data_IF_602178112986
#
_entry.id   IF_602178112986
#
_cell.length_a   1.000
_cell.length_b   1.000
_cell.length_c   1.000
_cell.angle_alpha   90.00
_cell.angle_beta   90.00
_cell.angle_gamma   90.00
#
_symmetry.space_group_name_H-M   'P 1'
#
loop_
_entity.id
_entity.type
_entity.pdbx_description
1 polymer ?
#
# COMPACT_ATOMS: atom_id res chain seq x y z
N UNK A 1 -44.79 58.67 0.70
CA UNK A 1 -43.84 57.74 1.20
C UNK A 1 -44.41 56.84 2.02
N UNK A 2 -44.95 56.32 3.16
CA UNK A 2 -45.96 55.31 3.54
C UNK A 2 -45.98 53.98 2.44
N UNK A 3 -46.91 54.08 1.43
CA UNK A 3 -46.82 53.13 0.93
C UNK A 3 -45.78 52.52 0.32
N UNK A 4 -44.90 53.58 -0.40
CA UNK A 4 -43.76 52.94 -0.74
C UNK A 4 -42.80 51.63 0.28
N UNK A 5 -42.44 52.39 1.43
CA UNK A 5 -42.19 52.03 2.96
C UNK A 5 -42.56 50.32 2.97
N UNK A 6 -43.72 50.43 2.46
CA UNK A 6 -44.67 49.29 3.09
C UNK A 6 -44.35 48.35 1.60
N UNK A 7 -44.39 48.58 0.23
CA UNK A 7 -43.79 47.74 -0.25
C UNK A 7 -42.48 47.03 -1.02
N UNK A 8 -41.56 47.86 -0.23
CA UNK A 8 -40.19 47.50 0.18
C UNK A 8 -39.89 47.05 1.48
N UNK A 9 -40.71 46.92 2.23
CA UNK A 9 -40.55 46.09 3.57
C UNK A 9 -41.45 44.63 2.90
N UNK A 10 -42.34 44.67 2.05
CA UNK A 10 -42.67 43.19 1.60
C UNK A 10 -41.69 42.57 0.55
N UNK A 11 -41.24 43.22 -0.11
CA UNK A 11 -40.34 43.19 -1.18
C UNK A 11 -39.25 42.02 -0.42
N UNK A 12 -38.37 42.95 0.63
CA UNK A 12 -37.53 42.51 1.53
C UNK A 12 -37.71 41.30 2.29
N UNK A 13 -38.89 41.53 2.86
CA UNK A 13 -39.14 39.80 3.52
C UNK A 13 -39.55 38.55 2.44
N UNK A 14 -39.68 38.97 1.12
CA UNK A 14 -40.35 38.12 -0.05
C UNK A 14 -39.13 37.10 -0.09
N UNK A 15 -38.12 38.24 -0.55
CA UNK A 15 -36.52 38.09 -1.19
C UNK A 15 -35.90 36.62 0.12
N UNK A 16 -35.71 37.34 1.08
CA UNK A 16 -35.49 36.45 2.30
C UNK A 16 -36.29 35.19 2.75
N UNK A 17 -37.20 35.47 2.28
CA UNK A 17 -37.87 33.91 2.25
C UNK A 17 -37.35 33.02 1.23
N UNK A 18 -37.50 33.63 0.15
CA UNK A 18 -37.09 32.58 -1.30
C UNK A 18 -35.77 32.79 -0.71
N UNK A 19 -34.50 33.53 -0.32
CA UNK A 19 -33.56 32.76 0.10
C UNK A 19 -32.95 31.82 1.08
N UNK A 20 -34.32 31.68 2.28
CA UNK A 20 -34.06 31.06 3.08
C UNK A 20 -34.73 29.75 2.41
N UNK A 21 -35.70 29.45 1.77
CA UNK A 21 -36.64 28.39 1.22
C UNK A 21 -35.33 27.43 0.05
N UNK A 22 -35.25 28.34 -0.91
CA UNK A 22 -33.44 27.90 -1.80
C UNK A 22 -32.35 27.78 -0.85
N UNK A 23 -32.36 27.81 0.18
CA UNK A 23 -31.07 27.84 0.73
C UNK A 23 -30.54 26.05 0.99
N UNK A 24 -29.33 25.81 0.30
CA UNK A 24 -29.33 24.45 0.27
C UNK A 24 -28.50 23.88 1.11
N UNK A 25 -29.65 22.76 1.64
CA UNK A 25 -29.58 21.83 2.92
C UNK A 25 -28.57 20.98 2.77
N UNK A 26 -28.81 20.26 1.60
CA UNK A 26 -27.42 19.57 1.35
C UNK A 26 -26.07 19.54 1.07
N UNK A 27 -25.77 18.75 2.00
CA UNK A 27 -23.96 18.94 1.32
C UNK A 27 -23.91 17.91 -0.26
N UNK A 28 -22.92 18.46 -0.77
CA UNK A 28 -22.45 17.63 -1.68
C UNK A 28 -21.71 16.31 -1.36
N UNK A 29 -22.28 15.69 -1.21
CA UNK A 29 -21.48 14.01 -0.35
C UNK A 29 -20.53 13.86 -1.73
N UNK A 30 -19.70 14.16 -1.93
CA UNK A 30 -18.91 13.03 -2.63
C UNK A 30 -19.37 11.90 -3.07
N UNK A 31 -19.60 11.04 -4.05
CA UNK A 31 -20.25 9.87 -4.10
C UNK A 31 -18.85 8.80 -3.65
N UNK A 32 -19.56 7.94 -2.29
CA UNK A 32 -17.61 7.29 -2.49
C UNK A 32 -18.27 6.18 -3.16
N UNK A 33 -16.85 6.12 -4.08
CA UNK A 33 -16.97 5.49 -4.66
C UNK A 33 -16.88 3.38 -4.04
N UNK A 34 -17.52 2.50 -4.82
CA UNK A 34 -17.80 1.31 -4.26
C UNK A 34 -16.84 0.86 -3.10
N UNK A 35 -16.45 0.55 -1.98
CA UNK A 35 -15.82 0.44 -1.13
C UNK A 35 -14.28 -0.78 -1.50
N UNK A 36 -14.95 -1.53 -2.61
CA UNK A 36 -14.25 -2.46 -2.95
C UNK A 36 -14.02 -2.16 -4.24
N UNK A 37 -13.18 -2.60 -5.31
CA UNK A 37 -12.93 -2.71 -6.58
C UNK A 37 -12.71 -4.33 -7.05
N UNK A 38 -12.93 -4.92 -8.07
CA UNK A 38 -12.69 -5.89 -9.00
C UNK A 38 -11.59 -5.58 -10.08
N UNK A 39 -10.51 -6.15 -9.83
CA UNK A 39 -9.34 -5.77 -10.70
C UNK A 39 -8.60 -7.13 -11.12
N UNK A 40 -8.58 -7.42 -12.76
CA UNK A 40 -7.62 -8.14 -13.20
C UNK A 40 -6.57 -7.75 -13.66
N UNK A 41 -5.13 -8.62 -13.31
CA UNK A 41 -3.83 -8.49 -13.20
C UNK A 41 -3.56 -10.36 -13.57
N UNK A 42 -2.48 -10.12 -14.98
CA UNK A 42 -2.50 -10.79 -15.84
C UNK A 42 -3.30 -12.60 -15.66
N UNK A 43 -4.55 -12.03 -15.88
CA UNK A 43 -5.51 -12.88 -16.11
C UNK A 43 -6.19 -13.12 -14.35
N UNK A 44 -5.59 -12.89 -13.47
CA UNK A 44 -5.99 -13.38 -11.62
C UNK A 44 -6.81 -12.33 -11.41
N UNK A 45 -8.05 -12.33 -10.75
CA UNK A 45 -8.73 -11.74 -10.36
C UNK A 45 -8.45 -11.52 -9.06
N UNK A 46 -8.58 -9.78 -8.53
CA UNK A 46 -8.59 -9.27 -7.41
C UNK A 46 -9.38 -8.63 -7.08
N UNK A 47 -9.66 -8.45 -5.27
CA UNK A 47 -10.56 -7.82 -4.88
C UNK A 47 -10.65 -6.47 -3.92
N UNK A 48 -9.82 -5.83 -4.60
CA UNK A 48 -9.14 -4.21 -3.38
C UNK A 48 -9.86 -3.34 -3.12
N UNK A 49 -9.52 -3.20 -1.62
CA UNK A 49 -10.29 -1.66 -1.10
C UNK A 49 -9.74 -0.39 -1.90
N UNK A 50 -10.39 0.23 -2.50
CA UNK A 50 -10.17 1.61 -3.05
C UNK A 50 -9.72 2.43 -2.50
N UNK A 51 -9.87 2.68 -1.02
CA UNK A 51 -9.11 3.41 -0.28
C UNK A 51 -7.59 2.66 0.04
N UNK A 52 -7.08 1.84 -0.12
CA UNK A 52 -5.58 1.49 -0.05
C UNK A 52 -5.24 1.85 -1.45
N UNK A 53 -5.29 2.12 -2.35
CA UNK A 53 -4.85 2.26 -3.61
C UNK A 53 -4.40 3.50 -3.80
N UNK A 54 -2.61 3.24 -4.06
CA UNK A 54 -1.90 5.07 -3.91
C UNK A 54 -1.98 5.68 -5.02
N UNK A 55 -2.43 5.31 -6.38
CA UNK A 55 -2.43 6.03 -7.21
C UNK A 55 -3.34 6.36 -8.07
N UNK A 56 -4.06 7.56 -8.11
CA UNK A 56 -5.40 7.97 -8.55
C UNK A 56 -5.98 6.80 -10.11
N UNK A 57 -5.13 7.27 -10.71
CA UNK A 57 -5.10 6.41 -11.91
C UNK A 57 -5.14 5.12 -11.87
N UNK A 58 -5.19 4.26 -11.13
CA UNK A 58 -5.34 3.07 -11.09
C UNK A 58 -6.44 2.68 -10.31
N UNK A 59 -7.18 3.52 -9.52
CA UNK A 59 -8.59 3.54 -9.04
C UNK A 59 -9.62 3.34 -9.89
N UNK A 60 -9.88 2.22 -10.58
CA UNK A 60 -10.76 1.69 -11.98
C UNK A 60 -11.16 -0.03 -11.73
N UNK A 61 -11.73 -0.19 -12.00
CA UNK A 61 -11.59 -1.95 -12.04
C UNK A 61 -11.61 -2.39 -13.24
N UNK A 62 -11.06 -3.61 -13.45
CA UNK A 62 -11.35 -4.21 -14.76
C UNK A 62 -9.24 -5.02 -14.95
N UNK A 63 -9.27 -5.26 -16.32
CA UNK A 63 -7.71 -5.51 -16.69
C UNK A 63 -6.81 -4.17 -15.78
N UNK A 64 -5.71 -4.41 -15.43
CA UNK A 64 -4.90 -3.55 -15.31
C UNK A 64 -3.44 -4.51 -15.08
N UNK A 65 -2.36 -3.25 -15.76
CA UNK A 65 -0.78 -4.13 -15.87
C UNK A 65 -0.48 -4.20 -14.22
N UNK A 66 -0.83 -3.12 -13.84
CA UNK A 66 -0.35 -2.89 -11.92
C UNK A 66 -1.55 -2.25 -11.15
N UNK A 67 -1.22 -2.79 -9.92
CA UNK A 67 -1.74 -1.76 -8.77
C UNK A 67 -1.19 -1.62 -7.66
N UNK A 68 -0.86 -0.39 -7.14
CA UNK A 68 -0.19 -0.47 -6.23
C UNK A 68 -1.05 0.04 -4.63
N UNK A 69 -0.96 -0.52 -3.96
CA UNK A 69 -1.62 -0.80 -2.40
C UNK A 69 -1.12 -0.39 -1.15
N UNK A 70 -1.26 0.50 -0.76
CA UNK A 70 -0.58 0.62 0.60
C UNK A 70 -1.84 0.03 2.27
N UNK A 71 -0.81 -0.45 3.28
CA UNK A 71 -2.29 -0.81 4.30
C UNK A 71 -1.22 -0.33 5.54
N UNK A 72 -2.51 0.32 6.45
CA UNK A 72 -1.59 0.83 7.77
C UNK A 72 -1.11 -1.30 8.80
N UNK A 73 0.04 -1.04 9.27
CA UNK A 73 0.62 -2.25 10.32
C UNK A 73 0.61 -1.72 11.27
N UNK A 74 0.16 -3.01 12.36
CA UNK A 74 -0.36 -4.09 12.11
C UNK A 74 -1.64 -4.36 11.40
N UNK A 75 -2.31 -3.62 11.39
CA UNK A 75 -4.18 -3.74 11.44
C UNK A 75 -4.39 -3.88 9.84
N UNK A 76 -3.15 -3.69 9.18
CA UNK A 76 -3.82 -4.27 7.31
C UNK A 76 -5.33 -3.71 6.80
N UNK A 77 -5.85 -2.56 7.26
CA UNK A 77 -6.80 -1.46 6.91
C UNK A 77 -5.96 -0.67 6.06
N UNK A 78 -7.08 -0.47 5.09
CA UNK A 78 -6.63 0.94 4.37
C UNK A 78 -6.35 2.55 5.39
N UNK A 79 -5.15 2.94 4.73
CA UNK A 79 -4.42 4.08 5.29
C UNK A 79 -6.02 4.93 5.21
N UNK A 80 -6.23 5.71 6.19
CA UNK A 80 -6.64 7.38 6.71
C UNK A 80 -6.22 8.30 5.30
N UNK A 81 -6.95 9.09 5.13
CA UNK A 81 -6.43 10.12 3.95
C UNK A 81 -5.58 11.03 4.42
N UNK A 82 -3.85 11.46 3.90
CA UNK A 82 -2.78 11.34 4.05
C UNK A 82 -3.10 12.94 5.01
N UNK A 83 -2.59 12.83 6.39
CA UNK A 83 -3.09 14.18 6.82
C UNK A 83 -2.19 15.41 6.41
N UNK A 84 -2.37 16.65 6.05
CA UNK A 84 -1.73 17.62 5.71
C UNK A 84 -0.33 17.63 6.43
N UNK A 85 0.72 17.39 5.99
CA UNK A 85 1.76 18.18 6.89
C UNK A 85 2.02 19.47 6.45
N UNK A 86 2.14 19.88 7.47
CA UNK A 86 3.09 21.67 7.20
C UNK A 86 4.25 21.47 7.28
N UNK A 87 4.73 22.24 7.06
CA UNK A 87 5.92 23.15 7.00
C UNK A 87 6.38 22.94 8.47
N UNK A 88 5.80 23.59 9.41
CA UNK A 88 5.83 24.00 10.68
C UNK A 88 6.04 22.44 11.78
N UNK A 89 5.55 20.98 10.90
CA UNK A 89 5.71 19.75 11.03
C UNK A 89 7.11 18.48 10.83
N UNK A 90 8.19 19.60 10.31
CA UNK A 90 9.46 19.18 9.36
C UNK A 90 10.65 19.17 10.80
N UNK A 91 10.65 19.46 11.72
CA UNK A 91 11.36 19.54 12.58
C UNK A 91 11.71 18.45 13.72
N UNK A 92 10.78 17.26 13.58
CA UNK A 92 10.61 16.33 13.54
C UNK A 92 10.87 14.64 13.10
N UNK A 93 12.35 14.80 12.92
CA UNK A 93 12.86 13.28 11.96
C UNK A 93 11.90 12.92 10.72
N UNK A 94 12.65 11.70 10.13
CA UNK A 94 11.44 11.16 9.53
C UNK A 94 11.06 9.91 10.13
N UNK A 95 9.67 10.23 9.90
CA UNK A 95 8.33 10.24 10.08
C UNK A 95 8.63 8.55 9.91
N UNK A 96 8.39 7.68 10.83
CA UNK A 96 8.11 6.52 10.94
C UNK A 96 7.10 5.51 9.66
N UNK A 97 7.96 4.95 9.07
CA UNK A 97 7.29 4.01 7.95
C UNK A 97 5.95 3.50 8.28
N UNK A 98 5.07 3.58 9.25
CA UNK A 98 3.46 2.70 10.16
C UNK A 98 3.28 1.89 8.41
N UNK A 99 3.48 2.00 7.59
CA UNK A 99 2.36 0.81 6.20
C UNK A 99 3.64 0.02 5.73
N UNK A 100 2.63 -1.16 5.50
CA UNK A 100 2.71 -1.84 4.11
C UNK A 100 3.07 -1.34 2.69
N UNK A 101 3.48 -1.27 1.83
CA UNK A 101 3.23 -1.26 0.63
C UNK A 101 3.21 -2.93 0.04
N UNK A 102 2.15 -2.75 -0.96
CA UNK A 102 1.71 -4.15 -1.68
C UNK A 102 1.80 -3.46 -3.37
N UNK A 103 2.94 -4.49 -4.40
CA UNK A 103 2.15 -3.97 -5.75
C UNK A 103 2.10 -5.51 -5.89
N UNK A 104 1.01 -5.42 -7.45
CA UNK A 104 0.19 -6.15 -8.20
C UNK A 104 0.84 -6.14 -9.16
N UNK A 105 1.88 -6.66 -10.05
CA UNK A 105 2.24 -6.32 -11.28
C UNK A 105 1.93 -8.20 -12.08
N UNK A 106 1.48 -8.09 -13.14
CA UNK A 106 1.48 -8.72 -14.42
C UNK A 106 2.77 -9.57 -14.67
N UNK A 107 3.03 -11.03 -14.21
CA UNK A 107 4.50 -11.44 -15.10
C UNK A 107 5.02 -11.90 -16.03
N UNK A 108 4.44 -11.54 -16.91
CA UNK A 108 4.75 -11.71 -18.37
C UNK A 108 6.23 -12.21 -18.77
N UNK A 109 5.83 -14.03 -18.31
CA UNK A 109 6.43 -15.23 -18.63
C UNK A 109 8.02 -14.84 -17.55
N UNK A 110 8.26 -13.78 -16.76
CA UNK A 110 9.13 -13.22 -15.71
C UNK A 110 8.83 -14.72 -15.16
N UNK A 111 11.00 -14.87 -14.89
CA UNK A 111 10.81 -15.73 -13.42
C UNK A 111 10.50 -15.66 -12.16
N UNK A 112 9.93 -16.73 -11.92
CA UNK A 112 9.01 -16.60 -10.39
C UNK A 112 9.92 -16.11 -9.31
N UNK A 113 9.51 -15.54 -8.61
CA UNK A 113 10.76 -15.24 -7.19
C UNK A 113 10.68 -16.16 -6.63
N UNK A 114 10.37 -17.24 -6.39
CA UNK A 114 10.76 -18.13 -5.87
C UNK A 114 11.64 -18.97 -6.28
N UNK A 115 11.95 -19.24 -7.89
CA UNK A 115 12.80 -19.68 -9.43
C UNK A 115 13.90 -19.10 -8.63
N UNK A 116 13.86 -17.52 -8.45
CA UNK A 116 14.53 -16.39 -8.54
C UNK A 116 15.80 -16.73 -7.27
N UNK A 117 15.16 -17.14 -6.25
CA UNK A 117 15.40 -17.01 -5.01
C UNK A 117 16.86 -18.47 -5.33
N UNK A 118 16.08 -19.65 -5.60
CA UNK A 118 16.56 -20.72 -5.77
C UNK A 118 17.60 -20.60 -6.46
N UNK A 119 17.71 -20.39 -8.13
CA UNK A 119 18.61 -20.17 -8.83
C UNK A 119 19.38 -19.66 -9.11
N UNK A 120 19.35 -17.82 -9.03
CA UNK A 120 19.74 -16.94 -9.03
C UNK A 120 20.59 -16.31 -7.98
N UNK A 121 19.95 -16.32 -6.76
CA UNK A 121 20.36 -15.41 -5.56
C UNK A 121 21.85 -16.36 -5.18
N UNK A 122 21.83 -17.64 -5.19
CA UNK A 122 23.25 -18.12 -4.32
C UNK A 122 24.54 -17.83 -5.14
N UNK A 123 24.39 -17.81 -6.39
CA UNK A 123 24.94 -16.93 -7.00
C UNK A 123 26.19 -15.84 -6.51
N UNK A 124 25.55 -14.73 -6.15
CA UNK A 124 25.46 -14.02 -5.27
C UNK A 124 25.68 -13.67 -3.94
N UNK A 125 24.98 -14.71 -3.13
CA UNK A 125 25.32 -14.62 -2.06
C UNK A 125 27.08 -15.11 -1.17
N UNK A 126 26.44 -14.40 -0.35
CA UNK A 126 28.22 -15.03 0.82
C UNK A 126 27.71 -16.29 1.25
N UNK A 127 28.90 -16.65 1.34
CA UNK A 127 28.72 -18.86 1.99
C UNK A 127 28.62 -18.38 3.57
N UNK A 128 28.82 -17.03 4.10
CA UNK A 128 28.80 -16.79 5.73
C UNK A 128 27.40 -16.61 5.87
N UNK A 129 26.33 -17.46 6.42
CA UNK A 129 24.92 -17.30 7.40
C UNK A 129 25.36 -16.88 8.46
N UNK A 130 24.40 -15.65 8.99
CA UNK A 130 24.01 -15.47 10.71
C UNK A 130 23.02 -15.98 10.57
N UNK A 131 22.59 -16.48 11.40
CA UNK A 131 21.46 -16.59 12.37
C UNK A 131 21.21 -16.25 13.15
N UNK A 132 19.83 -15.30 12.67
CA UNK A 132 19.34 -14.15 13.83
C UNK A 132 18.22 -14.92 14.91
N UNK A 133 17.66 -14.16 15.57
CA UNK A 133 16.25 -14.62 16.72
C UNK A 133 15.50 -15.32 15.70
N UNK A 134 14.68 -16.76 16.56
CA UNK A 134 13.68 -16.86 16.09
C UNK A 134 13.83 -17.57 14.95
N UNK A 135 14.91 -17.85 14.22
CA UNK A 135 15.10 -18.72 13.36
C UNK A 135 14.83 -17.97 11.47
N UNK A 136 15.09 -16.26 11.68
CA UNK A 136 15.88 -16.14 10.74
C UNK A 136 16.92 -16.04 10.46
N UNK A 137 17.27 -16.54 9.35
CA UNK A 137 18.50 -16.53 8.91
C UNK A 137 18.99 -15.16 7.72
N UNK A 138 20.11 -14.94 7.86
CA UNK A 138 21.12 -13.67 7.16
C UNK A 138 22.07 -13.85 6.59
N UNK A 139 21.78 -13.99 5.22
CA UNK A 139 23.16 -13.91 4.07
C UNK A 139 23.12 -12.78 3.52
N UNK A 140 24.21 -11.92 3.47
CA UNK A 140 24.86 -10.98 2.64
C UNK A 140 24.87 -10.98 1.37
N UNK A 141 24.57 -10.37 0.19
CA UNK A 141 24.94 -10.19 -0.92
C UNK A 141 26.09 -9.90 -1.28
N UNK A 142 26.85 -10.58 -2.00
CA UNK A 142 28.96 -10.31 -1.98
C UNK A 142 28.79 -8.53 -2.84
N UNK A 143 29.67 -7.67 -2.08
CA UNK A 143 30.21 -6.84 -2.98
C UNK A 143 30.19 -6.59 -4.38
N UNK A 144 30.10 -5.85 -5.42
CA UNK A 144 30.17 -5.94 -6.63
C UNK A 144 28.86 -6.86 -7.20
N UNK A 145 28.75 -7.18 -6.91
CA UNK A 145 27.23 -7.87 -6.71
C UNK A 145 26.19 -6.88 -7.32
N UNK A 146 24.95 -7.82 -8.40
CA UNK A 146 23.48 -6.97 -8.52
C UNK A 146 22.91 -6.35 -7.68
N UNK A 147 23.15 -6.72 -6.02
CA UNK A 147 22.83 -7.06 -4.98
C UNK A 147 23.36 -6.45 -3.80
N UNK A 148 25.28 -6.20 -3.95
CA UNK A 148 25.73 -5.33 -2.78
C UNK A 148 25.52 -4.94 -1.76
N UNK A 149 24.88 -4.58 -1.72
CA UNK A 149 24.15 -2.93 -0.63
C UNK A 149 22.92 -3.61 -0.02
N UNK A 150 22.13 -5.23 0.05
CA UNK A 150 21.21 -5.70 0.30
C UNK A 150 21.73 -7.00 1.28
N UNK A 151 21.08 -7.61 1.91
CA UNK A 151 20.93 -8.93 2.72
C UNK A 151 20.13 -9.14 2.63
N UNK A 152 19.75 -10.77 2.23
CA UNK A 152 18.80 -11.51 2.06
C UNK A 152 18.67 -12.41 3.71
N UNK A 153 17.17 -11.78 4.22
CA UNK A 153 16.63 -13.11 4.74
C UNK A 153 15.67 -14.14 4.48
N UNK A 154 15.58 -15.10 5.12
CA UNK A 154 15.06 -16.30 5.20
C UNK A 154 14.61 -16.79 6.43
N UNK A 155 13.30 -17.46 6.38
CA UNK A 155 12.85 -18.08 7.21
C UNK A 155 11.47 -19.51 6.64
N UNK A 156 11.92 -20.64 7.19
CA UNK A 156 10.67 -21.46 6.75
C UNK A 156 9.02 -21.50 7.31
N UNK A 157 9.32 -20.93 8.33
CA UNK A 157 8.08 -21.40 9.55
C UNK A 157 7.80 -20.32 10.55
N UNK A 158 6.81 -19.11 9.88
CA UNK A 158 6.36 -18.91 8.69
C UNK A 158 6.70 -18.64 7.75
N UNK A 159 6.83 -18.81 6.39
CA UNK A 159 8.24 -18.54 5.45
C UNK A 159 8.07 -16.83 5.19
N UNK A 160 9.12 -16.72 4.92
CA UNK A 160 9.58 -15.27 4.67
C UNK A 160 10.93 -15.25 4.01
N UNK A 161 11.27 -14.37 2.84
CA UNK A 161 11.96 -14.41 1.81
C UNK A 161 12.25 -13.03 1.55
N UNK A 162 12.90 -12.26 2.27
CA UNK A 162 12.76 -10.83 1.77
C UNK A 162 14.87 -10.43 1.70
N UNK A 163 14.67 -9.37 0.31
CA UNK A 163 15.49 -8.68 0.61
C UNK A 163 15.30 -7.25 0.84
N UNK A 164 16.31 -7.07 1.57
CA UNK A 164 16.13 -6.05 2.19
C UNK A 164 17.62 -4.89 1.91
N UNK A 165 17.39 -4.06 1.82
CA UNK A 165 18.90 -3.01 1.71
C UNK A 165 19.27 -2.49 2.91
N UNK A 166 20.51 -2.25 2.91
CA UNK A 166 21.17 -1.68 4.68
C UNK A 166 20.67 -0.32 4.92
N UNK A 167 20.90 0.02 6.10
CA UNK A 167 20.85 1.23 6.83
C UNK A 167 21.61 2.28 6.23
N UNK A 168 20.89 3.68 5.73
CA UNK A 168 22.79 4.34 5.19
C UNK A 168 22.20 5.96 5.87
N UNK A 169 21.90 6.86 5.05
CA UNK A 169 21.56 8.07 4.98
C UNK A 169 19.88 8.10 4.85
N UNK A 170 19.28 7.10 4.69
CA UNK A 170 17.69 6.97 4.83
C UNK A 170 17.94 5.30 5.27
N UNK A 171 16.41 4.66 6.25
CA UNK A 171 16.55 3.65 6.65
C UNK A 171 16.58 2.52 5.44
N UNK A 172 16.85 1.61 5.46
CA UNK A 172 16.75 0.51 4.87
C UNK A 172 15.48 -0.15 4.97
N UNK A 173 14.42 -0.77 3.38
CA UNK A 173 13.74 -1.63 3.19
C UNK A 173 13.87 -3.09 2.30
N UNK A 174 13.15 -3.28 2.94
CA UNK A 174 12.77 -4.72 2.72
C UNK A 174 12.19 -4.99 1.55
N UNK A 175 11.69 -5.76 0.34
CA UNK A 175 11.63 -6.76 -0.76
C UNK A 175 11.04 -8.18 -0.83
N UNK A 176 9.84 -8.14 -0.28
CA UNK A 176 9.50 -9.75 -0.09
C UNK A 176 8.33 -10.35 -1.49
N UNK A 177 8.63 -11.46 -2.29
CA UNK A 177 7.91 -11.05 -3.58
C UNK A 177 7.88 -12.63 -3.52
N UNK A 178 6.12 -12.99 -4.17
CA UNK A 178 5.76 -14.05 -4.00
C UNK A 178 5.02 -14.14 -5.72
N UNK A 179 4.32 -15.19 -6.19
CA UNK A 179 3.81 -15.32 -7.73
C UNK A 179 2.06 -15.91 -6.94
N UNK A 180 1.71 -15.20 -7.75
CA UNK A 180 -0.31 -15.65 -7.49
C UNK A 180 -0.95 -15.86 -8.23
N UNK A 181 -0.61 -17.22 -9.22
CA UNK A 181 -1.68 -17.33 -10.89
C UNK A 181 -0.61 -16.49 -11.86
N UNK A 182 -1.24 -15.86 -12.53
CA UNK A 182 -0.83 -14.80 -13.47
C UNK A 182 0.34 -13.60 -12.72
N UNK A 183 -0.40 -13.40 -11.74
CA UNK A 183 0.45 -11.97 -11.43
C UNK A 183 1.47 -12.46 -10.04
N UNK A 184 2.22 -11.36 -9.82
CA UNK A 184 3.86 -11.09 -9.06
C UNK A 184 3.18 -9.94 -7.53
N UNK A 185 3.35 -10.88 -7.00
CA UNK A 185 2.86 -9.54 -5.40
C UNK A 185 4.37 -9.34 -5.21
N UNK A 186 4.15 -7.81 -4.76
CA UNK A 186 5.87 -7.48 -4.11
C UNK A 186 5.48 -6.30 -2.91
N UNK A 187 5.75 -7.10 -1.57
CA UNK A 187 5.92 -6.41 -0.61
C UNK A 187 6.81 -5.70 -0.31
N UNK A 188 6.22 -4.11 -0.11
CA UNK A 188 7.09 -3.40 0.87
C UNK A 188 7.74 -3.00 2.55
N UNK A 189 8.16 -2.89 2.85
CA UNK A 189 7.87 -2.85 4.37
C UNK A 189 9.55 -2.23 4.98
N UNK A 190 9.70 -1.93 6.23
CA UNK A 190 11.03 -0.99 6.80
C UNK A 190 11.85 -2.04 7.17
N UNK A 191 12.87 -2.15 6.84
CA UNK A 191 13.92 -3.28 7.57
C UNK A 191 13.84 -3.57 8.43
N UNK A 192 13.47 -2.40 9.60
CA UNK A 192 13.51 -2.29 10.95
C UNK A 192 12.19 -3.67 11.49
N UNK A 193 11.11 -3.91 10.78
CA UNK A 193 10.53 -4.83 11.21
C UNK A 193 10.74 -6.37 11.41
N UNK A 194 11.81 -6.41 10.61
CA UNK A 194 12.58 -7.85 10.98
C UNK A 194 12.90 -8.33 12.01
N UNK A 195 12.92 -7.04 13.17
CA UNK A 195 12.97 -7.23 14.34
C UNK A 195 11.44 -8.40 15.29
N UNK A 196 10.47 -7.76 14.49
CA UNK A 196 8.84 -8.73 14.54
C UNK A 196 8.37 -9.13 13.09
N UNK A 197 9.18 -9.97 12.44
CA UNK A 197 9.24 -10.49 10.96
C UNK A 197 8.41 -11.69 11.39
N UNK A 198 8.01 -12.14 12.01
CA UNK A 198 6.65 -13.46 12.12
C UNK A 198 5.58 -12.92 12.00
N UNK A 199 5.12 -11.45 12.77
CA UNK A 199 4.16 -10.83 12.02
C UNK A 199 3.90 -10.22 10.57
N UNK A 200 4.70 -9.76 10.48
CA UNK A 200 5.05 -9.54 8.64
C UNK A 200 4.44 -10.03 7.47
N UNK A 201 5.29 -11.71 8.13
CA UNK A 201 5.16 -12.68 7.25
C UNK A 201 3.44 -13.24 7.35
N UNK A 202 2.98 -12.83 8.45
CA UNK A 202 1.93 -13.35 8.49
C UNK A 202 0.51 -12.39 7.80
N UNK A 203 1.16 -11.08 7.83
CA UNK A 203 0.57 -9.82 7.73
C UNK A 203 0.57 -10.03 6.40
N UNK A 204 1.58 -10.38 5.59
CA UNK A 204 1.90 -10.69 3.74
C UNK A 204 0.97 -11.81 3.66
N UNK A 205 0.71 -13.17 4.38
CA UNK A 205 -0.14 -14.35 4.30
C UNK A 205 -1.61 -13.54 4.08
N UNK A 206 -2.05 -12.85 4.92
CA UNK A 206 -3.75 -12.27 5.32
C UNK A 206 -3.96 -11.19 4.20
N UNK A 207 -2.68 -10.80 3.78
CA UNK A 207 -3.00 -9.69 2.57
C UNK A 207 -3.47 -10.54 1.10
N UNK A 208 -2.37 -11.80 1.23
CA UNK A 208 -2.25 -12.23 -0.05
C UNK A 208 -4.25 -13.03 -0.24
N UNK A 209 -4.37 -13.55 1.34
CA UNK A 209 -5.56 -14.72 0.78
C UNK A 209 -6.87 -13.03 1.20
N UNK A 210 -7.01 -11.76 1.69
CA UNK A 210 -7.46 -11.08 1.68
C UNK A 210 -7.94 -10.57 0.16
N UNK A 211 -6.95 -10.54 -0.35
CA UNK A 211 -7.43 -9.52 -1.51
C UNK A 211 -7.57 -10.53 -2.90
N UNK A 212 -7.33 -11.74 -2.71
CA UNK A 212 -7.82 -12.94 -3.68
C UNK A 212 -8.94 -12.66 -3.95
N UNK A 213 -9.86 -12.94 -5.34
CA UNK A 213 -11.22 -12.58 -5.34
C UNK A 213 -12.18 -14.15 -4.95
N UNK A 214 -13.26 -14.16 -5.15
CA UNK A 214 -13.66 -15.67 -5.31
C UNK A 214 -13.43 -16.36 -6.42
N UNK A 215 -13.06 -17.48 -6.32
CA UNK A 215 -12.56 -18.45 -7.74
C UNK A 215 -14.08 -18.38 -8.08
N UNK A 216 -14.03 -17.59 -9.60
CA UNK A 216 -14.97 -18.10 -10.40
C UNK A 216 -15.34 -19.07 -10.93
#
# INVERSE_FOLDING_TARGET
MLPIVLACAVAAGAIVLVAYLLWPTWEPEASSGPARLPVSIGGTLFNVPAAAIRMKIQRHSGPQERIDLGFSFPSLKAPEAPKRVSASSVEEGTQPIDRIFLSISAHHDSLAPDMRTRTIYPRYLDQKSTSGEDGLTMRAFREGSPYGNEDLFSANAPNIIARCTRDAATPGMCLSERRVEGADLTFRFPRSWLAQWRDVADAMDRLTQQLRGPKG
#
